data_IF_032077958310
#
_entry.id   IF_032077958310
#
_cell.length_a   1.000
_cell.length_b   1.000
_cell.length_c   1.000
_cell.angle_alpha   90.00
_cell.angle_beta   90.00
_cell.angle_gamma   90.00
#
_symmetry.space_group_name_H-M   'P 1'
#
loop_
_entity.id
_entity.type
_entity.pdbx_description
1 polymer ?
#
# COMPACT_ATOMS: atom_id res chain seq x y z
N UNK A 1 14.87 -4.85 23.09
CA UNK A 1 15.38 -4.79 21.64
C UNK A 1 14.08 -5.17 20.81
N UNK A 2 13.82 -4.81 19.95
CA UNK A 2 12.90 -5.34 18.92
C UNK A 2 12.48 -6.05 18.27
N UNK A 3 11.81 -7.33 18.29
CA UNK A 3 11.71 -8.82 17.91
C UNK A 3 11.86 -8.32 16.03
N UNK A 4 12.35 -9.24 15.59
CA UNK A 4 12.20 -9.55 14.20
C UNK A 4 11.01 -9.58 13.34
N UNK A 5 10.57 -9.47 12.53
CA UNK A 5 9.21 -9.74 11.78
C UNK A 5 9.01 -11.34 11.60
N UNK A 6 10.34 -11.79 11.56
CA UNK A 6 10.65 -13.32 11.32
C UNK A 6 9.37 -14.30 12.67
N UNK A 7 10.29 -13.62 13.77
CA UNK A 7 10.03 -13.55 15.08
C UNK A 7 8.15 -13.43 15.46
N UNK A 8 7.89 -12.30 15.17
CA UNK A 8 6.77 -11.98 16.04
C UNK A 8 5.39 -12.60 14.71
N UNK A 9 5.96 -13.39 13.49
CA UNK A 9 5.35 -13.85 12.66
C UNK A 9 5.44 -15.45 13.77
N UNK A 10 6.34 -15.93 13.70
CA UNK A 10 6.20 -17.43 14.96
C UNK A 10 5.28 -17.42 15.82
N UNK A 11 5.87 -16.50 16.56
CA UNK A 11 4.88 -16.07 17.36
C UNK A 11 3.10 -16.24 17.52
N UNK A 12 2.93 -15.37 16.30
CA UNK A 12 1.38 -14.77 16.22
C UNK A 12 1.16 -16.51 15.83
N UNK A 13 1.55 -17.18 14.28
CA UNK A 13 1.52 -18.88 14.26
C UNK A 13 0.94 -19.81 15.41
N UNK A 14 1.72 -19.28 16.68
CA UNK A 14 1.94 -20.39 17.90
C UNK A 14 0.47 -19.73 18.26
N UNK A 15 -0.37 -19.07 18.35
CA UNK A 15 -1.43 -18.33 19.11
C UNK A 15 -0.84 -17.24 19.65
N UNK A 16 0.26 -16.26 19.85
CA UNK A 16 0.55 -15.13 20.51
C UNK A 16 -0.27 -13.94 19.64
N UNK A 17 -1.62 -13.56 19.98
CA UNK A 17 -2.17 -12.18 19.76
C UNK A 17 -1.27 -11.07 20.20
N UNK A 18 -0.55 -10.74 21.11
CA UNK A 18 0.42 -9.72 20.91
C UNK A 18 1.69 -9.45 20.03
N UNK A 19 2.14 -10.78 19.70
CA UNK A 19 2.90 -10.84 18.43
C UNK A 19 2.24 -9.91 16.87
N UNK A 20 1.13 -10.41 16.86
CA UNK A 20 0.27 -9.68 15.36
C UNK A 20 -0.17 -8.18 15.97
N UNK A 21 -0.56 -7.91 17.02
CA UNK A 21 -0.43 -6.59 17.17
C UNK A 21 0.95 -5.66 17.28
N UNK A 22 1.81 -6.42 17.11
CA UNK A 22 3.07 -5.53 17.60
C UNK A 22 3.84 -5.67 15.69
N UNK A 23 2.99 -6.55 14.72
CA UNK A 23 3.28 -6.71 13.20
C UNK A 23 2.71 -4.92 12.88
N UNK A 24 0.94 -4.93 13.29
CA UNK A 24 0.13 -4.01 13.04
C UNK A 24 0.76 -2.48 13.03
N UNK A 25 1.13 -2.64 14.51
CA UNK A 25 2.28 -1.26 14.84
C UNK A 25 3.05 -1.54 14.43
N UNK A 26 3.94 -2.03 13.77
CA UNK A 26 5.56 -1.39 12.88
C UNK A 26 4.90 -1.28 11.96
N UNK A 27 3.78 -2.26 10.68
CA UNK A 27 3.90 -1.90 9.40
C UNK A 27 2.55 -1.66 9.10
N UNK A 28 1.65 -0.62 9.65
CA UNK A 28 0.34 0.19 9.41
C UNK A 28 0.84 1.37 8.64
N UNK A 29 1.58 1.83 9.07
CA UNK A 29 2.05 3.41 8.09
C UNK A 29 2.36 2.76 6.69
N UNK A 30 3.48 1.79 6.49
CA UNK A 30 3.82 1.42 4.92
C UNK A 30 2.72 0.62 4.52
N UNK A 31 1.32 -0.23 5.26
CA UNK A 31 0.69 -0.77 4.35
C UNK A 31 -0.76 0.77 4.34
N UNK A 32 -0.38 1.80 5.01
CA UNK A 32 -1.20 2.67 4.56
C UNK A 32 -0.77 3.32 3.54
N UNK A 33 0.64 3.87 3.33
CA UNK A 33 1.31 4.47 1.88
C UNK A 33 1.02 3.63 0.84
N UNK A 34 0.79 2.52 0.62
CA UNK A 34 0.32 1.51 -0.17
C UNK A 34 -0.99 1.32 -0.61
N UNK A 35 -1.88 1.76 0.24
CA UNK A 35 -3.66 1.90 0.79
C UNK A 35 -3.54 2.95 -0.45
N UNK A 36 -3.26 4.44 -0.10
CA UNK A 36 -3.37 5.70 -0.28
C UNK A 36 -2.44 5.67 -1.91
N UNK A 37 -1.75 4.85 -2.31
CA UNK A 37 -0.86 5.26 -3.87
C UNK A 37 -2.05 4.55 -4.54
N UNK A 38 -3.06 3.69 -4.41
CA UNK A 38 -4.64 3.15 -5.37
C UNK A 38 -5.54 4.09 -5.07
N UNK A 39 -6.03 4.36 -3.44
CA UNK A 39 -6.99 5.20 -3.28
C UNK A 39 -6.77 6.40 -2.67
N UNK A 40 -8.26 7.02 -2.66
CA UNK A 40 -8.00 8.65 -2.89
C UNK A 40 -8.84 8.67 -1.76
N UNK A 41 -9.66 8.41 -0.63
CA UNK A 41 -10.83 8.50 0.29
C UNK A 41 -10.02 7.45 1.41
N UNK A 42 -9.80 8.57 2.55
CA UNK A 42 -9.45 7.83 3.50
C UNK A 42 -10.06 7.10 4.27
N UNK A 43 -11.24 7.04 4.45
CA UNK A 43 -12.44 5.97 5.19
C UNK A 43 -12.08 4.73 4.36
N UNK A 44 -12.20 4.54 2.48
CA UNK A 44 -11.84 3.18 1.80
C UNK A 44 -10.42 3.11 2.44
N UNK A 45 -9.73 3.52 2.58
CA UNK A 45 -8.17 3.07 3.33
C UNK A 45 -8.35 2.28 4.40
N UNK A 46 -8.79 3.20 5.38
CA UNK A 46 -9.12 2.46 6.48
C UNK A 46 -9.84 1.45 6.91
N UNK A 47 -10.90 1.24 5.99
CA UNK A 47 -11.29 -0.23 5.77
C UNK A 47 -10.62 -1.44 4.89
N UNK A 48 -9.86 -0.70 4.26
CA UNK A 48 -9.35 -1.69 3.76
C UNK A 48 -7.90 -2.35 4.18
N UNK A 49 -7.23 -0.94 5.28
CA UNK A 49 -6.13 -1.97 6.30
C UNK A 49 -6.88 -3.01 6.78
N UNK A 50 -7.75 -2.68 7.70
CA UNK A 50 -8.76 -3.58 8.52
C UNK A 50 -9.11 -4.58 7.66
N UNK A 51 -9.56 -4.67 6.97
CA UNK A 51 -9.63 -6.05 6.29
C UNK A 51 -8.35 -7.01 5.32
N UNK A 52 -7.00 -6.35 5.35
CA UNK A 52 -5.76 -6.53 4.37
C UNK A 52 -4.87 -7.23 6.25
N UNK A 53 -5.19 -6.58 7.13
CA UNK A 53 -4.64 -7.12 8.25
C UNK A 53 -5.32 -8.66 8.43
N UNK A 54 -6.46 -8.42 8.88
CA UNK A 54 -7.60 -9.62 8.96
C UNK A 54 -7.28 -11.05 7.88
N UNK A 55 -6.85 -10.42 6.72
CA UNK A 55 -6.19 -11.38 5.85
C UNK A 55 -5.04 -11.81 5.93
N UNK A 56 -4.30 -11.08 6.18
CA UNK A 56 -2.87 -11.10 6.65
C UNK A 56 -2.78 -12.13 7.80
N UNK A 57 -3.69 -12.01 8.38
CA UNK A 57 -3.48 -12.96 10.26
C UNK A 57 -4.42 -14.21 9.17
N UNK A 58 -5.22 -14.79 8.57
CA UNK A 58 -5.51 -16.21 8.31
C UNK A 58 -4.63 -16.80 7.52
N UNK A 59 -3.91 -15.81 7.02
CA UNK A 59 -2.91 -16.08 5.65
C UNK A 59 -1.59 -16.56 6.16
N UNK A 60 -1.33 -16.06 7.80
CA UNK A 60 -0.10 -16.21 7.98
C UNK A 60 0.59 -17.06 7.66
N UNK A 61 -0.20 -18.50 8.02
CA UNK A 61 0.70 -20.00 8.28
C UNK A 61 0.74 -20.08 6.25
N UNK A 62 0.49 -19.69 5.75
CA UNK A 62 0.74 -19.78 4.00
C UNK A 62 1.90 -18.82 3.38
N UNK A 63 2.22 -17.84 4.65
CA UNK A 63 3.70 -17.23 4.13
C UNK A 63 4.97 -17.91 4.55
N UNK A 64 5.76 -18.20 3.14
CA UNK A 64 6.80 -19.46 2.88
C UNK A 64 7.79 -18.97 3.53
N UNK A 65 8.51 -17.56 3.13
CA UNK A 65 9.55 -16.77 3.87
C UNK A 65 9.21 -15.67 5.01
N UNK A 66 9.22 -16.06 6.28
CA UNK A 66 8.85 -15.24 7.34
C UNK A 66 9.03 -14.09 7.42
N UNK A 67 10.43 -13.75 6.80
CA UNK A 67 10.95 -12.59 6.74
C UNK A 67 10.83 -11.60 5.80
N UNK A 68 10.05 -11.86 4.52
CA UNK A 68 9.36 -11.65 3.53
C UNK A 68 8.05 -10.84 3.95
N UNK A 69 6.95 -11.17 5.00
CA UNK A 69 6.35 -10.22 6.23
C UNK A 69 5.24 -8.88 5.28
N UNK A 70 6.93 -8.30 5.47
CA UNK A 70 6.57 -6.77 5.41
C UNK A 70 5.88 -6.69 3.57
N UNK A 71 6.42 -7.14 2.47
CA UNK A 71 6.43 -7.55 1.23
C UNK A 71 5.15 -7.91 1.00
N UNK A 72 4.80 -9.46 1.95
CA UNK A 72 3.92 -9.73 1.32
C UNK A 72 2.28 -9.04 1.77
N UNK A 73 2.50 -8.60 2.85
CA UNK A 73 1.25 -7.91 3.99
C UNK A 73 0.99 -6.76 2.28
N UNK A 74 2.17 -5.69 2.03
CA UNK A 74 1.43 -4.77 0.65
C UNK A 74 1.38 -5.54 -0.75
N UNK A 75 1.33 -6.71 -0.54
CA UNK A 75 0.45 -7.01 -1.76
C UNK A 75 -0.70 -7.42 -1.48
N UNK A 76 -1.06 -7.79 -0.12
CA UNK A 76 -2.34 -7.93 -0.01
C UNK A 76 -2.64 -6.86 0.01
N UNK A 77 -2.57 -5.80 0.82
CA UNK A 77 -3.13 -4.45 1.12
C UNK A 77 -3.39 -3.76 -0.79
N UNK A 78 -2.35 -3.92 -1.52
CA UNK A 78 -2.40 -3.40 -2.60
C UNK A 78 -4.08 -4.08 -3.84
N UNK A 79 -3.82 -5.60 -3.28
CA UNK A 79 -4.96 -6.38 -3.96
C UNK A 79 -6.29 -5.90 -3.32
N UNK A 80 -6.13 -5.61 -2.44
CA UNK A 80 -7.63 -5.49 -1.24
C UNK A 80 -8.19 -4.06 -2.08
N UNK A 81 -7.30 -2.72 -2.36
CA UNK A 81 -7.80 -2.17 -2.63
C UNK A 81 -7.94 -1.61 -3.83
N UNK A 82 -7.59 -2.69 -4.99
CA UNK A 82 -8.18 -3.03 -6.05
C UNK A 82 -9.54 -3.98 -6.07
N UNK A 83 -9.21 -4.10 -5.17
CA UNK A 83 -10.74 -4.88 -4.90
C UNK A 83 -11.90 -4.16 -4.89
N UNK A 84 -11.90 -3.55 -3.82
CA UNK A 84 -12.76 -2.31 -3.14
C UNK A 84 -12.97 -0.90 -4.37
N UNK A 85 -11.76 -1.25 -5.11
CA UNK A 85 -11.84 -0.26 -6.40
C UNK A 85 -13.50 -0.83 -7.63
N UNK A 86 -12.87 -2.16 -7.81
CA UNK A 86 -13.42 -3.26 -8.64
C UNK A 86 -15.12 -3.37 -8.00
N UNK A 87 -15.24 -3.37 -6.44
CA UNK A 87 -16.80 -3.21 -6.25
C UNK A 87 -17.61 -2.21 -6.10
N UNK A 88 -16.80 -0.58 -5.61
CA UNK A 88 -17.32 0.68 -5.78
C UNK A 88 -17.70 0.75 -7.37
N UNK A 89 -16.93 0.32 -8.19
CA UNK A 89 -17.62 0.23 -9.72
C UNK A 89 -18.59 -0.37 -9.93
N UNK A 90 -18.58 -1.55 -9.85
CA UNK A 90 -19.61 -2.15 -9.86
C UNK A 90 -21.22 -1.97 -8.86
N UNK A 91 -21.18 -1.03 -7.62
CA UNK A 91 -21.76 -0.59 -6.99
C UNK A 91 -22.31 0.60 -8.19
N UNK A 92 -21.81 0.88 -8.59
CA UNK A 92 -21.99 2.85 -9.04
C UNK A 92 -22.72 2.36 -10.63
N UNK A 93 -22.20 0.86 -11.04
CA UNK A 93 -22.79 0.52 -12.70
C UNK A 93 -24.39 0.52 -12.49
N UNK A 94 -24.97 0.04 -11.07
CA UNK A 94 -26.44 -0.19 -10.60
C UNK A 94 -26.78 1.18 -10.39
N UNK A 95 -26.12 1.76 -9.63
CA UNK A 95 -26.90 3.42 -9.39
C UNK A 95 -26.14 4.40 -10.55
N UNK A 96 -26.99 4.61 -11.11
CA UNK A 96 -26.49 5.97 -11.90
C UNK A 96 -26.82 6.84 -11.06
N UNK A 97 -25.91 7.75 -11.09
CA UNK A 97 -26.20 9.38 -11.22
C UNK A 97 -25.45 9.70 -9.79
N UNK A 98 -23.92 10.46 -9.94
CA UNK A 98 -23.75 11.87 -9.67
C UNK A 98 -22.24 11.64 -8.80
N UNK A 99 -21.25 12.63 -9.39
CA UNK A 99 -20.39 13.36 -8.99
C UNK A 99 -18.62 12.90 -7.94
N UNK A 100 -18.00 13.20 -8.95
CA UNK A 100 -16.54 12.69 -8.50
C UNK A 100 -16.33 14.22 -7.52
N UNK A 101 -16.73 14.71 -6.68
CA UNK A 101 -16.00 14.93 -5.51
C UNK A 101 -14.51 14.80 -4.86
N UNK A 102 -13.66 16.05 -5.09
CA UNK A 102 -12.22 15.21 -5.01
C UNK A 102 -12.16 15.46 -3.40
N UNK A 103 -12.44 14.65 -2.50
CA UNK A 103 -12.27 15.28 -0.72
C UNK A 103 -11.03 15.91 -0.43
N UNK A 104 -11.13 16.80 0.22
CA UNK A 104 -10.01 17.31 0.59
C UNK A 104 -9.43 16.89 1.51
N UNK A 105 -8.25 16.49 2.02
CA UNK A 105 -7.20 15.48 2.71
C UNK A 105 -7.07 15.80 4.54
N UNK A 106 -7.37 15.44 5.46
CA UNK A 106 -6.90 15.45 6.84
C UNK A 106 -6.03 14.93 7.12
N UNK A 107 -4.49 16.14 7.36
CA UNK A 107 -3.50 15.74 7.54
C UNK A 107 -3.28 15.19 8.75
N UNK A 108 -3.82 13.75 8.73
CA UNK A 108 -3.24 12.75 10.37
C UNK A 108 -1.94 12.81 10.52
N UNK A 109 -0.78 13.34 11.38
CA UNK A 109 0.16 13.33 11.64
C UNK A 109 1.69 13.78 11.15
N UNK A 110 1.35 15.13 10.28
CA UNK A 110 2.46 15.40 9.44
C UNK A 110 3.80 15.74 10.22
N UNK A 111 4.49 15.81 9.74
CA UNK A 111 5.89 16.03 9.85
C UNK A 111 6.16 17.11 8.75
N UNK A 112 5.80 18.77 8.91
CA UNK A 112 5.70 19.43 7.98
C UNK A 112 6.91 19.60 7.10
N UNK A 113 7.74 19.13 6.99
CA UNK A 113 9.29 19.11 6.53
C UNK A 113 8.79 18.24 5.30
N UNK A 114 7.91 17.33 5.21
CA UNK A 114 7.19 16.21 4.26
C UNK A 114 6.06 17.04 3.28
N UNK A 115 5.54 17.62 3.43
CA UNK A 115 4.54 18.48 2.66
C UNK A 115 4.69 18.63 1.30
N UNK A 116 5.82 19.06 1.02
CA UNK A 116 5.63 19.47 -0.10
C UNK A 116 6.29 18.27 -0.86
N UNK A 117 6.65 16.79 -0.70
CA UNK A 117 7.07 15.54 -1.17
C UNK A 117 5.83 14.94 -1.50
N UNK A 118 5.03 15.04 0.09
CA UNK A 118 3.34 14.91 -0.66
C UNK A 118 2.23 15.47 -1.09
N UNK A 119 2.59 16.14 -1.64
CA UNK A 119 1.96 17.12 -2.53
C UNK A 119 2.56 16.88 -3.82
N UNK A 120 3.86 16.62 -4.14
CA UNK A 120 4.13 15.99 -5.56
C UNK A 120 3.93 14.81 -6.07
N UNK A 121 3.92 13.70 -4.61
CA UNK A 121 2.97 12.56 -4.75
C UNK A 121 1.66 12.26 -4.98
N UNK A 122 0.94 12.89 -4.67
CA UNK A 122 -0.20 13.65 -4.87
C UNK A 122 -0.66 13.99 -6.25
N UNK A 123 -0.11 14.58 -6.82
CA UNK A 123 0.16 15.12 -8.21
C UNK A 123 0.57 14.16 -9.66
N UNK A 124 1.20 13.24 -9.13
CA UNK A 124 1.68 12.07 -9.94
C UNK A 124 0.19 11.31 -10.37
N UNK A 125 0.03 10.67 -11.97
CA UNK A 125 -0.78 10.22 -12.07
C UNK A 125 -0.85 8.41 -11.47
N UNK A 126 -1.84 7.90 -11.54
CA UNK A 126 -2.04 7.07 -10.35
C UNK A 126 -1.23 5.40 -10.76
N UNK A 127 -0.95 5.44 -11.80
CA UNK A 127 0.51 4.45 -12.37
C UNK A 127 1.73 4.95 -11.72
N UNK A 128 1.84 5.92 -11.77
CA UNK A 128 3.25 6.42 -11.31
C UNK A 128 3.37 6.46 -10.06
N UNK A 129 2.31 7.21 -8.91
CA UNK A 129 2.48 6.58 -7.45
C UNK A 129 2.41 5.27 -6.59
N UNK A 130 1.80 4.15 -7.43
CA UNK A 130 1.26 2.97 -7.40
C UNK A 130 2.68 2.10 -7.54
N UNK A 131 3.21 2.41 -8.59
CA UNK A 131 5.21 2.11 -8.93
C UNK A 131 6.01 2.37 -7.86
N UNK A 132 5.98 3.80 -7.26
CA UNK A 132 6.68 3.94 -6.15
C UNK A 132 6.47 3.02 -5.11
N UNK A 133 5.34 3.13 -4.66
CA UNK A 133 4.81 2.90 -3.08
C UNK A 133 5.27 1.08 -3.38
N UNK A 134 5.19 0.53 -4.09
CA UNK A 134 5.53 -0.63 -4.19
C UNK A 134 7.32 -0.72 -4.22
N UNK A 135 7.88 -0.16 -4.84
CA UNK A 135 9.33 -0.32 -4.47
C UNK A 135 10.23 0.54 -3.31
N UNK A 136 9.14 1.75 -2.75
CA UNK A 136 9.98 2.39 -1.68
C UNK A 136 9.32 1.96 -0.07
N UNK A 137 7.98 1.71 -0.57
CA UNK A 137 7.39 1.66 0.52
C UNK A 137 7.03 0.04 1.06
N UNK A 138 6.58 -0.90 -0.19
CA UNK A 138 6.81 -2.18 0.09
C UNK A 138 8.33 -3.05 0.12
N UNK A 139 9.19 -2.17 -0.51
CA UNK A 139 10.63 -2.23 -0.69
C UNK A 139 10.51 -3.68 -1.75
N UNK A 140 9.37 -3.79 -2.74
CA UNK A 140 9.46 -4.88 -3.82
C UNK A 140 11.11 -4.49 -4.85
N UNK A 141 11.46 -5.74 -5.15
CA UNK A 141 12.62 -5.97 -6.55
C UNK A 141 11.55 -5.66 -7.90
N UNK A 142 11.81 -5.31 -8.54
CA UNK A 142 11.66 -4.90 -9.65
C UNK A 142 11.03 -5.93 -10.62
N UNK A 143 11.45 -7.77 -10.54
CA UNK A 143 10.48 -8.78 -10.94
C UNK A 143 9.43 -8.82 -10.12
N UNK A 144 9.37 -8.70 -8.81
CA UNK A 144 8.46 -8.19 -8.04
C UNK A 144 7.30 -7.57 -8.09
N UNK A 145 7.50 -6.73 -8.62
CA UNK A 145 6.83 -5.52 -9.27
C UNK A 145 6.65 -5.67 -10.69
N UNK A 146 7.04 -5.86 -10.94
CA UNK A 146 6.39 -6.83 -12.44
C UNK A 146 5.06 -7.77 -12.68
N UNK A 147 5.48 -8.18 -11.80
CA UNK A 147 4.56 -9.52 -11.66
C UNK A 147 3.40 -8.97 -11.02
N UNK A 148 3.29 -8.30 -9.78
CA UNK A 148 2.26 -7.73 -9.37
C UNK A 148 1.45 -6.36 -10.51
N UNK A 149 2.42 -5.94 -10.97
CA UNK A 149 1.79 -5.20 -12.34
C UNK A 149 1.43 -5.76 -13.46
N UNK A 150 1.60 -7.13 -13.42
CA UNK A 150 1.56 -7.75 -15.02
C UNK A 150 2.13 -7.13 -15.71
N UNK A 151 3.54 -6.43 -15.66
CA UNK A 151 4.20 -5.79 -16.67
C UNK A 151 5.11 -6.39 -16.91
N UNK A 152 6.38 -5.95 -17.97
CA UNK A 152 7.83 -5.94 -18.02
C UNK A 152 8.19 -5.68 -17.38
N UNK A 153 9.49 -6.51 -16.53
CA UNK A 153 10.82 -5.49 -15.73
C UNK A 153 11.41 -3.88 -16.43
N UNK A 154 11.43 -4.38 -18.03
CA UNK A 154 11.91 -2.95 -18.73
C UNK A 154 11.13 -1.92 -18.26
N UNK A 155 9.44 -2.28 -18.28
CA UNK A 155 8.75 -1.71 -18.20
C UNK A 155 8.56 -1.06 -16.53
N UNK A 156 8.61 -1.74 -15.52
CA UNK A 156 8.98 -1.22 -13.86
C UNK A 156 9.98 0.07 -14.28
N UNK A 157 11.43 -0.77 -14.41
CA UNK A 157 11.93 0.49 -14.92
C UNK A 157 11.95 1.87 -15.52
N UNK A 158 11.46 2.06 -16.59
CA UNK A 158 10.88 3.25 -17.31
C UNK A 158 10.22 3.78 -16.63
N UNK A 159 8.97 3.16 -16.20
CA UNK A 159 8.41 3.80 -15.40
C UNK A 159 8.45 4.23 -13.91
N UNK A 160 9.34 3.59 -13.20
CA UNK A 160 10.07 4.18 -12.37
C UNK A 160 10.96 5.50 -12.37
N UNK A 161 11.73 5.14 -13.10
CA UNK A 161 12.82 6.50 -14.01
C UNK A 161 11.80 7.78 -14.28
N UNK A 162 10.68 7.83 -14.98
CA UNK A 162 9.74 8.80 -15.11
C UNK A 162 9.31 9.29 -13.85
N UNK A 163 8.51 8.39 -12.80
CA UNK A 163 8.22 8.77 -12.05
C UNK A 163 8.89 9.58 -11.27
N UNK A 164 9.71 9.00 -10.57
CA UNK A 164 11.02 10.11 -10.26
C UNK A 164 11.55 11.32 -10.73
N UNK A 165 11.53 11.20 -11.87
CA UNK A 165 11.36 12.76 -12.77
C UNK A 165 10.46 13.99 -12.82
N UNK A 166 9.35 13.30 -12.88
CA UNK A 166 8.19 14.01 -12.20
C UNK A 166 7.99 14.43 -11.03
N UNK A 167 8.47 13.79 -9.61
CA UNK A 167 8.58 13.84 -8.64
C UNK A 167 9.45 15.05 -8.25
N UNK A 168 10.80 15.23 -9.01
CA UNK A 168 11.96 15.73 -8.65
C UNK A 168 11.30 17.17 -9.83
N UNK A 169 10.84 17.14 -10.59
CA UNK A 169 10.24 18.07 -11.24
C UNK A 169 9.01 19.32 -10.19
N UNK A 170 8.11 18.35 -9.56
CA UNK A 170 6.98 19.00 -8.55
C UNK A 170 7.70 19.57 -7.19
N UNK A 171 9.14 19.41 -7.08
CA UNK A 171 9.62 19.62 -5.51
C UNK A 171 10.68 21.18 -6.24
N UNK A 172 10.67 21.36 -7.64
CA UNK A 172 11.05 22.47 -8.02
C UNK A 172 10.52 23.67 -7.95
#
# INVERSE_FOLDING_TARGET
MSDSDAELVRRTMAGDRSAFESLVATHLGRARAVARSVLHDDAAVDDVLQESFLRAYNRLGQLGELATFPAWLCVIVRNESISWIRRATRARAVTIEQASERPQRDADGENPQLEPLRKALERLPPGYREILALKYDAGLNYDQIAESLGTSVANVEKRLYRARQMVLGYLK
#
